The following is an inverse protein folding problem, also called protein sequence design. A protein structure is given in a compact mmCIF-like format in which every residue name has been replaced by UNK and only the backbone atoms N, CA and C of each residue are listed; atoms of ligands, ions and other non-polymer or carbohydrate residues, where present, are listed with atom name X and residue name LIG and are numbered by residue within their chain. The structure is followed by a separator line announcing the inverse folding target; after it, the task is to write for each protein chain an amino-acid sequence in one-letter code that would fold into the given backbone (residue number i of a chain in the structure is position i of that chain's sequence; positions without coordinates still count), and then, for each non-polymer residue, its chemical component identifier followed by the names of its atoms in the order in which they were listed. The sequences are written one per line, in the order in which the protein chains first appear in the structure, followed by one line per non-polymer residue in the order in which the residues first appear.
data_IF_913872990342
#
_entry.id   IF_913872990342
#
_cell.length_a   1.000
_cell.length_b   1.000
_cell.length_c   1.000
_cell.angle_alpha   90.00
_cell.angle_beta   90.00
_cell.angle_gamma   90.00
#
_symmetry.space_group_name_H-M   'P 1'
#
loop_
_entity.id
_entity.type
_entity.pdbx_description
1 polymer ?
#
# COMPACT_ATOMS: atom_id res chain seq x y z
N UNK A 1 0.44 31.60 6.80
CA UNK A 1 -0.25 29.59 6.87
C UNK A 1 0.58 29.43 7.55
N UNK A 2 -0.02 29.70 8.80
CA UNK A 2 0.75 28.65 9.94
C UNK A 2 0.61 27.09 10.03
N UNK A 3 1.03 25.97 9.24
CA UNK A 3 0.95 24.94 9.45
C UNK A 3 0.96 24.45 10.58
N UNK A 4 -0.12 23.34 10.67
CA UNK A 4 -0.44 22.63 11.62
C UNK A 4 1.43 21.89 12.29
N UNK A 5 1.69 22.43 13.27
CA UNK A 5 3.19 21.64 13.84
C UNK A 5 3.29 20.34 14.02
N UNK A 6 3.01 19.46 13.29
CA UNK A 6 3.02 17.63 14.15
C UNK A 6 4.67 17.50 14.77
N UNK A 7 4.13 16.50 15.36
CA UNK A 7 5.99 16.68 16.23
C UNK A 7 6.10 15.29 15.88
N UNK A 8 6.92 14.92 14.87
CA UNK A 8 7.25 13.75 14.27
C UNK A 8 7.27 12.56 14.74
N UNK A 9 7.54 12.79 16.50
CA UNK A 9 7.78 11.77 17.63
C UNK A 9 6.35 10.80 17.62
N UNK A 10 5.13 11.09 17.53
CA UNK A 10 3.69 10.76 17.50
C UNK A 10 3.76 9.94 16.44
N UNK A 11 4.53 10.35 15.31
CA UNK A 11 3.92 9.28 13.72
C UNK A 11 5.14 8.17 12.91
N UNK A 12 5.85 7.78 13.89
CA UNK A 12 6.75 6.42 13.39
C UNK A 12 8.36 6.92 13.30
N UNK A 13 8.45 8.28 14.01
CA UNK A 13 9.92 8.37 14.34
C UNK A 13 10.35 8.61 15.51
N UNK A 14 12.07 8.23 15.92
CA UNK A 14 12.29 8.10 17.17
C UNK A 14 14.02 9.29 17.02
N UNK A 15 14.03 9.42 17.57
CA UNK A 15 15.59 9.93 17.65
C UNK A 15 16.43 9.53 18.23
N UNK A 16 17.97 9.38 17.25
CA UNK A 16 19.02 8.42 17.03
C UNK A 16 20.27 9.19 18.30
N UNK A 17 21.25 8.26 18.23
CA UNK A 17 21.89 9.09 19.81
C UNK A 17 22.50 9.78 19.41
N UNK A 18 22.34 10.50 18.26
CA UNK A 18 23.48 12.00 17.81
C UNK A 18 22.29 13.18 17.31
N UNK A 19 20.97 12.77 18.14
CA UNK A 19 19.52 13.27 18.01
C UNK A 19 18.97 13.68 16.96
N UNK A 20 18.92 13.14 15.35
CA UNK A 20 18.73 13.51 14.31
C UNK A 20 17.57 12.40 14.37
N UNK A 21 16.34 12.70 13.82
CA UNK A 21 15.40 11.85 13.58
C UNK A 21 15.67 10.71 12.49
N UNK A 22 14.82 9.50 13.18
CA UNK A 22 15.13 8.21 12.30
C UNK A 22 13.81 7.53 12.28
N UNK A 23 13.81 6.50 11.36
CA UNK A 23 12.71 6.16 11.38
C UNK A 23 12.51 4.63 12.57
N UNK A 24 11.20 4.81 12.99
CA UNK A 24 11.27 3.73 14.23
C UNK A 24 10.68 2.40 13.51
N UNK A 25 11.71 1.61 14.37
CA UNK A 25 11.44 0.23 13.12
C UNK A 25 10.87 -0.43 14.27
N UNK A 26 9.96 -1.14 13.10
CA UNK A 26 9.03 -2.16 13.68
C UNK A 26 9.11 -3.32 12.97
N UNK A 27 9.49 -4.46 14.51
CA UNK A 27 9.39 -5.92 14.12
C UNK A 27 8.18 -6.74 13.36
N UNK A 28 6.96 -5.99 13.44
CA UNK A 28 6.16 -6.26 12.60
C UNK A 28 5.74 -6.01 11.15
N UNK A 29 5.30 -6.72 10.63
CA UNK A 29 4.76 -6.58 9.19
C UNK A 29 4.44 -5.30 8.83
N UNK A 30 4.91 -4.68 7.90
CA UNK A 30 4.54 -3.09 7.91
C UNK A 30 3.07 -3.23 7.16
N UNK A 31 2.02 -3.92 6.57
CA UNK A 31 0.82 -4.42 6.19
C UNK A 31 0.41 -5.99 6.63
N UNK A 32 -0.50 -6.68 7.26
CA UNK A 32 -0.90 -8.03 7.18
C UNK A 32 -0.60 -8.84 6.13
N UNK A 33 -0.19 -10.20 5.57
CA UNK A 33 0.58 -10.87 4.48
C UNK A 33 -0.84 -10.56 3.89
N UNK A 34 -1.93 -10.91 4.03
CA UNK A 34 -3.10 -10.91 3.33
C UNK A 34 -3.60 -9.35 2.21
N UNK A 35 -2.81 -8.38 3.23
CA UNK A 35 -2.93 -6.90 2.10
C UNK A 35 -1.40 -7.09 0.86
N UNK A 36 -0.40 -7.78 1.56
CA UNK A 36 0.88 -7.29 1.12
C UNK A 36 0.49 -8.74 -0.28
N UNK A 37 -0.21 -9.59 -0.14
CA UNK A 37 -0.62 -10.67 -1.13
C UNK A 37 -1.76 -10.22 -2.47
N UNK A 38 -2.19 -8.84 -2.30
CA UNK A 38 -3.22 -8.18 -3.28
C UNK A 38 -2.82 -8.81 -4.66
N UNK A 39 -3.46 -9.29 -5.19
CA UNK A 39 -3.58 -10.15 -6.52
C UNK A 39 -4.54 -9.10 -7.31
N UNK A 40 -3.33 -8.34 -8.48
CA UNK A 40 -4.01 -7.72 -9.29
C UNK A 40 -4.24 -8.44 -10.68
N UNK A 41 -5.81 -8.35 -11.02
CA UNK A 41 -5.97 -8.93 -12.17
C UNK A 41 -5.32 -8.03 -13.53
N UNK A 42 -5.44 -8.45 -14.09
CA UNK A 42 -4.73 -7.26 -15.22
C UNK A 42 -6.11 -7.01 -16.24
N UNK A 43 -7.18 -7.21 -15.87
CA UNK A 43 -8.51 -8.03 -16.52
C UNK A 43 -8.91 -6.08 -16.53
N UNK A 44 -9.76 -5.42 -17.98
CA UNK A 44 -10.45 -4.76 -17.76
C UNK A 44 -11.36 -4.29 -17.11
N UNK A 45 -12.09 -3.21 -16.63
CA UNK A 45 -13.08 -3.46 -15.70
C UNK A 45 -14.48 -3.73 -16.14
N UNK A 46 -15.25 -4.44 -15.30
CA UNK A 46 -16.27 -5.48 -15.79
C UNK A 46 -16.06 -6.87 -16.47
N UNK A 47 -14.69 -6.84 -17.08
CA UNK A 47 -14.52 -8.23 -17.99
C UNK A 47 -13.96 -9.27 -16.97
N UNK A 48 -13.90 -8.80 -15.58
CA UNK A 48 -13.93 -10.19 -14.76
C UNK A 48 -14.65 -11.38 -14.79
N UNK A 49 -13.82 -12.99 -15.25
CA UNK A 49 -15.10 -13.74 -15.26
C UNK A 49 -14.43 -14.68 -14.76
N UNK A 50 -14.84 -16.12 -14.50
CA UNK A 50 -13.80 -17.03 -13.40
C UNK A 50 -12.41 -17.11 -13.81
N UNK A 51 -11.85 -16.20 -14.44
CA UNK A 51 -10.51 -17.25 -15.03
C UNK A 51 -9.90 -15.85 -14.06
N UNK A 52 -10.11 -14.71 -13.67
CA UNK A 52 -9.66 -14.03 -13.24
C UNK A 52 -8.75 -14.37 -11.97
N UNK A 53 -7.34 -13.95 -11.97
CA UNK A 53 -7.06 -14.00 -10.56
C UNK A 53 -7.32 -14.11 -9.53
N UNK A 54 -7.87 -12.44 -8.87
CA UNK A 54 -8.59 -11.97 -8.16
C UNK A 54 -9.59 -13.21 -7.86
N UNK A 55 -10.58 -13.15 -8.62
CA UNK A 55 -11.86 -14.49 -8.33
C UNK A 55 -11.34 -15.98 -8.16
N UNK A 56 -10.18 -16.72 -8.64
CA UNK A 56 -10.08 -17.31 -8.48
C UNK A 56 -9.03 -17.95 -6.91
N UNK A 57 -9.07 -16.38 -6.18
CA UNK A 57 -8.65 -16.57 -5.16
C UNK A 57 -10.15 -16.02 -4.05
N UNK A 58 -11.17 -15.79 -4.68
CA UNK A 58 -12.19 -15.33 -3.54
C UNK A 58 -12.33 -13.68 -3.45
N UNK A 59 -11.80 -13.37 -4.27
CA UNK A 59 -11.54 -11.73 -4.11
C UNK A 59 -12.28 -10.94 -4.83
N UNK A 60 -13.14 -9.92 -4.35
CA UNK A 60 -13.97 -8.78 -5.09
C UNK A 60 -12.79 -8.06 -5.43
N UNK A 61 -13.01 -8.28 -7.20
CA UNK A 61 -12.22 -7.16 -8.42
C UNK A 61 -12.70 -5.50 -7.71
N UNK A 62 -11.48 -5.17 -7.42
CA UNK A 62 -11.79 -3.93 -7.30
C UNK A 62 -11.47 -2.72 -8.81
N UNK A 63 -12.50 -1.81 -9.12
CA UNK A 63 -12.55 -0.96 -10.60
C UNK A 63 -11.06 -0.35 -10.42
N UNK A 64 -10.28 -0.30 -9.66
CA UNK A 64 -9.44 1.29 -9.75
C UNK A 64 -7.69 1.06 -9.90
N UNK A 65 -7.81 -0.66 -10.41
CA UNK A 65 -6.25 -0.36 -10.09
C UNK A 65 -5.20 -0.52 -11.91
N UNK A 66 -6.44 -0.58 -13.14
CA UNK A 66 -6.01 -0.37 -14.17
C UNK A 66 -5.32 0.63 -14.70
N UNK A 67 -5.84 1.89 -13.40
CA UNK A 67 -5.39 3.18 -14.06
C UNK A 67 -3.75 3.55 -13.56
N UNK A 68 -3.61 2.54 -12.46
CA UNK A 68 -2.54 3.10 -11.19
C UNK A 68 -0.97 2.20 -12.15
N UNK A 69 -1.50 0.90 -12.74
CA UNK A 69 -0.34 0.19 -13.26
C UNK A 69 0.26 0.55 -14.54
N UNK A 70 -0.16 1.22 -15.18
CA UNK A 70 0.30 1.66 -16.32
C UNK A 70 0.76 3.08 -16.55
N UNK A 71 0.81 3.67 -15.51
CA UNK A 71 2.04 4.68 -15.64
C UNK A 71 3.05 4.41 -14.62
N UNK A 72 3.41 3.32 -14.20
CA UNK A 72 4.63 2.96 -13.88
C UNK A 72 5.42 2.30 -14.89
N UNK A 73 5.35 2.03 -16.15
CA UNK A 73 6.07 1.76 -17.22
C UNK A 73 6.28 2.15 -18.35
N UNK A 74 5.93 3.39 -18.71
CA UNK A 74 6.54 4.60 -19.70
C UNK A 74 7.63 6.18 -18.94
#
# INVERSE_FOLDING_TARGET
MDGIKLDPLFYGWERDRDGYLAPTSVTKEIAPSDILKMVFCNRKEGTCNKTCSCRKLGLKCSAKMWSMLRNDLL
#
